data_IF_212049914617
#
_entry.id   IF_212049914617
#
_cell.length_a   1.000
_cell.length_b   1.000
_cell.length_c   1.000
_cell.angle_alpha   90.00
_cell.angle_beta   90.00
_cell.angle_gamma   90.00
#
_symmetry.space_group_name_H-M   'P 1'
#
loop_
_entity.id
_entity.type
_entity.pdbx_description
1 polymer ?
#
# COMPACT_ATOMS: atom_id res chain seq x y z
N UNK A 1 3.05 8.98 8.40
CA UNK A 1 3.08 7.40 8.55
C UNK A 1 1.47 7.22 7.99
N UNK A 2 1.50 6.61 6.43
CA UNK A 2 0.31 6.08 6.03
C UNK A 2 -0.17 4.80 6.13
N UNK A 3 0.58 4.06 6.89
CA UNK A 3 0.32 2.53 7.38
C UNK A 3 -0.95 2.83 9.00
N UNK A 4 -1.73 1.85 8.85
CA UNK A 4 -2.61 2.51 10.46
C UNK A 4 -1.64 0.75 10.86
N UNK A 5 -1.75 -0.37 10.25
CA UNK A 5 -0.67 -1.55 10.78
C UNK A 5 0.23 -2.16 10.02
N UNK A 6 1.44 -2.23 10.30
CA UNK A 6 2.55 -2.77 9.29
C UNK A 6 3.03 -4.02 10.16
N UNK A 7 3.51 -5.25 9.48
CA UNK A 7 4.24 -6.22 9.53
C UNK A 7 5.41 -6.08 8.12
N UNK A 8 6.61 -6.34 8.77
CA UNK A 8 7.82 -6.84 7.93
C UNK A 8 7.32 -8.42 7.09
N UNK A 9 7.29 -7.98 5.26
CA UNK A 9 6.67 -9.12 4.77
C UNK A 9 7.30 -8.89 3.49
N UNK A 10 8.59 -9.93 3.47
CA UNK A 10 9.15 -10.08 2.29
C UNK A 10 8.71 -10.90 1.19
N UNK A 11 7.67 -10.35 -0.13
CA UNK A 11 7.72 -11.28 -1.36
C UNK A 11 8.13 -10.69 -2.34
N UNK A 12 8.71 -11.39 -3.47
CA UNK A 12 8.89 -10.86 -4.83
C UNK A 12 7.57 -10.60 -5.71
N UNK A 13 8.10 -9.51 -6.27
CA UNK A 13 6.75 -8.83 -7.44
C UNK A 13 7.74 -8.70 -8.31
N UNK A 14 6.82 -9.96 -9.60
CA UNK A 14 7.24 -9.57 -10.60
C UNK A 14 6.43 -8.26 -11.50
N UNK A 15 7.22 -7.56 -12.14
CA UNK A 15 6.87 -6.21 -12.82
C UNK A 15 6.73 -6.11 -14.28
N UNK A 16 6.16 -5.54 -15.28
CA UNK A 16 5.85 -5.48 -16.77
C UNK A 16 7.24 -6.02 -17.42
N UNK A 17 8.16 -5.45 -17.13
CA UNK A 17 9.32 -5.60 -17.66
C UNK A 17 10.53 -7.03 -17.45
N UNK A 18 9.70 -7.39 -16.73
CA UNK A 18 10.17 -9.01 -16.10
C UNK A 18 11.02 -9.26 -15.46
N UNK A 19 11.32 -7.74 -14.83
CA UNK A 19 12.45 -8.10 -13.65
C UNK A 19 11.74 -7.85 -11.62
N UNK A 20 12.73 -8.35 -11.09
CA UNK A 20 11.53 -9.12 -9.57
C UNK A 20 12.16 -7.96 -8.70
N UNK A 21 11.33 -7.05 -8.01
CA UNK A 21 11.43 -6.61 -6.72
C UNK A 21 10.85 -7.24 -5.37
N UNK A 22 10.95 -6.12 -4.15
CA UNK A 22 10.65 -7.45 -3.58
C UNK A 22 9.67 -6.07 -2.44
N UNK A 23 8.46 -6.65 -1.84
CA UNK A 23 7.81 -6.10 -0.83
C UNK A 23 8.83 -5.63 0.94
N UNK A 24 8.60 -4.72 1.58
CA UNK A 24 9.62 -4.53 2.76
C UNK A 24 8.87 -4.71 3.72
N UNK A 25 7.51 -4.40 3.68
CA UNK A 25 5.76 -4.97 4.66
C UNK A 25 4.43 -5.51 4.11
N UNK A 26 3.91 -5.73 4.74
CA UNK A 26 2.17 -5.59 4.58
C UNK A 26 1.36 -5.13 6.04
N UNK A 27 0.41 -4.08 5.53
CA UNK A 27 -0.80 -3.26 6.20
C UNK A 27 -1.89 -3.31 5.61
N UNK A 28 -2.20 -2.31 6.50
CA UNK A 28 -3.64 -1.83 6.28
C UNK A 28 -3.37 -0.07 6.22
N UNK A 29 -3.96 0.76 5.15
CA UNK A 29 -4.00 1.84 4.86
C UNK A 29 -4.94 2.74 5.18
N UNK A 30 -5.48 3.82 5.51
CA UNK A 30 -6.56 4.63 6.10
C UNK A 30 -6.56 5.49 4.66
N UNK A 31 -7.15 5.58 4.10
CA UNK A 31 -7.62 6.64 2.80
C UNK A 31 -8.72 7.06 3.07
N UNK A 32 -9.23 8.43 3.09
CA UNK A 32 -9.90 9.77 3.18
C UNK A 32 -9.81 10.50 1.57
N UNK A 33 -11.10 9.33 0.71
CA UNK A 33 -11.06 9.96 -0.32
C UNK A 33 -11.97 11.42 -0.50
N UNK A 34 -11.44 12.69 -1.36
CA UNK A 34 -11.53 13.97 -1.74
C UNK A 34 -12.10 13.55 -3.14
N UNK A 35 -13.27 14.23 -3.61
CA UNK A 35 -14.08 14.61 -4.64
C UNK A 35 -14.79 16.27 -4.74
N UNK A 36 -14.21 16.80 -5.30
CA UNK A 36 -14.23 18.38 -5.55
C UNK A 36 -14.21 18.89 -4.08
N UNK A 37 -13.15 18.39 -3.35
CA UNK A 37 -13.16 19.00 -2.19
C UNK A 37 -13.47 18.58 -1.37
N UNK A 38 -14.62 17.71 -0.91
CA UNK A 38 -15.29 17.49 -0.21
C UNK A 38 -15.13 15.80 -0.06
N UNK A 39 -14.62 15.59 1.82
CA UNK A 39 -14.17 14.54 2.24
C UNK A 39 -15.14 13.38 2.24
N UNK A 40 -14.76 12.14 1.69
CA UNK A 40 -15.78 11.13 1.40
C UNK A 40 -15.60 10.15 3.04
N UNK A 41 -16.58 9.04 3.01
CA UNK A 41 -16.39 7.88 4.07
C UNK A 41 -14.72 7.49 4.06
N UNK A 42 -13.97 7.53 4.94
CA UNK A 42 -12.94 7.01 5.37
C UNK A 42 -13.02 5.81 5.18
N UNK A 43 -11.96 5.16 4.31
CA UNK A 43 -11.95 3.61 4.03
C UNK A 43 -10.57 2.71 4.42
N UNK A 44 -10.92 1.89 4.92
CA UNK A 44 -9.23 0.80 4.83
C UNK A 44 -8.94 -0.09 4.16
N UNK A 45 -8.07 0.17 3.44
CA UNK A 45 -7.42 -0.86 2.48
C UNK A 45 -6.45 -2.73 3.56
N UNK A 46 -6.79 -3.26 3.27
CA UNK A 46 -6.21 -4.28 3.96
C UNK A 46 -5.48 -4.75 3.26
N UNK A 47 -4.21 -5.79 3.84
CA UNK A 47 -3.18 -6.21 3.06
C UNK A 47 -2.27 -5.14 1.72
N UNK A 48 -2.29 -4.22 2.08
CA UNK A 48 -1.66 -3.29 0.97
C UNK A 48 0.00 -4.17 1.34
N UNK A 49 0.73 -3.85 0.49
CA UNK A 49 2.47 -4.27 0.35
C UNK A 49 2.87 -2.98 -0.18
N UNK A 50 3.82 -2.96 1.10
CA UNK A 50 4.86 -1.52 1.06
C UNK A 50 5.93 -2.09 0.29
N UNK A 51 6.09 -1.79 -1.10
CA UNK A 51 7.61 -1.46 -2.09
C UNK A 51 8.06 -0.38 -2.33
N UNK A 52 9.09 -0.23 -1.15
CA UNK A 52 9.74 0.75 -1.45
C UNK A 52 10.72 1.07 -2.76
N UNK A 53 10.68 0.01 -4.03
CA UNK A 53 11.51 0.11 -5.04
C UNK A 53 10.57 1.01 -6.22
N UNK A 54 9.33 1.53 -5.60
CA UNK A 54 8.73 2.18 -6.67
C UNK A 54 8.04 2.95 -6.14
#
# INVERSE_FOLDING_TARGET
YWFNTYTPHRIPIRLADGSIIYSAGIGSVKFEPRLQGKSGRVIEFHRVLHVPQL
#
